data_IF_080681978779
#
_entry.id   IF_080681978779
#
_cell.length_a   1.000
_cell.length_b   1.000
_cell.length_c   1.000
_cell.angle_alpha   90.00
_cell.angle_beta   90.00
_cell.angle_gamma   90.00
#
_symmetry.space_group_name_H-M   'P 1'
#
loop_
_entity.id
_entity.type
_entity.pdbx_description
1 polymer ?
#
# COMPACT_ATOMS: atom_id res chain seq x y z
N UNK A 1 6.26 -14.73 9.34
CA UNK A 1 7.14 -12.99 8.94
C UNK A 1 6.33 -11.96 10.10
N UNK A 2 7.42 -11.12 10.37
CA UNK A 2 7.08 -10.45 10.88
C UNK A 2 5.92 -8.97 10.23
N UNK A 3 5.45 -8.18 10.77
CA UNK A 3 4.99 -6.93 9.83
C UNK A 3 5.73 -6.03 9.83
N UNK A 4 6.84 -5.63 10.60
CA UNK A 4 8.11 -5.06 11.17
C UNK A 4 8.75 -4.92 9.86
N UNK A 5 8.92 -6.73 9.51
CA UNK A 5 10.26 -6.92 8.39
C UNK A 5 9.69 -6.24 6.89
N UNK A 6 8.21 -6.71 7.02
CA UNK A 6 7.39 -6.63 5.72
C UNK A 6 7.56 -5.28 5.55
N UNK A 7 7.81 -4.18 6.26
CA UNK A 7 7.51 -2.84 6.41
C UNK A 7 8.54 -2.31 6.06
N UNK A 8 9.66 -2.69 6.77
CA UNK A 8 10.89 -1.89 6.40
C UNK A 8 11.61 -2.93 4.57
N UNK A 9 11.36 -3.31 4.39
CA UNK A 9 11.42 -4.33 3.30
C UNK A 9 11.07 -3.81 2.01
N UNK A 10 9.19 -3.29 2.21
CA UNK A 10 8.62 -3.04 1.15
C UNK A 10 8.28 -1.67 0.77
N UNK A 11 8.24 -1.22 2.15
CA UNK A 11 8.09 0.49 2.47
C UNK A 11 8.77 1.28 1.07
N UNK A 12 10.13 1.41 0.89
CA UNK A 12 11.28 2.26 -0.03
C UNK A 12 10.37 1.35 -1.61
N UNK A 13 10.19 0.26 -1.84
CA UNK A 13 9.67 -0.14 -2.90
C UNK A 13 8.31 0.40 -3.50
N UNK A 14 7.77 0.48 -2.25
CA UNK A 14 5.95 0.64 -2.94
C UNK A 14 5.94 2.61 -2.78
N UNK A 15 6.22 2.91 -2.18
CA UNK A 15 6.56 4.32 -2.15
C UNK A 15 7.44 4.35 -4.29
N UNK A 16 8.23 4.16 -4.25
CA UNK A 16 8.87 3.99 -5.40
C UNK A 16 8.02 3.86 -6.45
N UNK A 17 7.43 2.67 -6.70
CA UNK A 17 6.52 1.91 -7.55
C UNK A 17 5.06 2.53 -7.92
N UNK A 18 4.46 3.58 -6.72
CA UNK A 18 3.43 4.20 -6.74
C UNK A 18 4.00 5.61 -7.22
N UNK A 19 4.89 6.55 -6.56
CA UNK A 19 5.44 7.60 -7.69
C UNK A 19 5.97 7.36 -9.29
N UNK A 20 6.40 5.97 -9.53
CA UNK A 20 6.97 6.43 -10.53
C UNK A 20 5.21 5.88 -11.61
N UNK A 21 4.21 5.16 -10.75
CA UNK A 21 3.50 4.83 -11.71
C UNK A 21 2.17 5.54 -11.76
N UNK A 22 1.88 6.89 -10.63
CA UNK A 22 0.99 7.66 -10.45
C UNK A 22 1.40 9.39 -10.13
N UNK A 23 2.49 9.44 -9.70
CA UNK A 23 3.19 10.34 -9.53
C UNK A 23 3.41 11.14 -7.69
N UNK A 24 3.81 12.15 -8.36
CA UNK A 24 4.14 12.35 -6.75
C UNK A 24 2.89 12.67 -5.76
N UNK A 25 1.49 12.70 -6.95
CA UNK A 25 -0.02 13.21 -6.09
C UNK A 25 -0.63 14.19 -6.56
N UNK A 26 -1.92 15.00 -5.67
CA UNK A 26 -2.52 14.10 -4.45
C UNK A 26 -2.97 12.82 -5.34
N UNK A 27 -3.21 11.88 -4.40
CA UNK A 27 -2.59 11.60 -3.29
C UNK A 27 -1.59 11.48 -2.83
N UNK A 28 -0.45 11.59 -1.80
CA UNK A 28 0.89 11.39 -2.21
C UNK A 28 1.51 9.66 -1.95
N UNK A 29 2.25 9.52 -2.50
CA UNK A 29 3.06 7.83 -2.65
C UNK A 29 2.76 7.33 -1.26
N UNK A 30 3.77 8.49 -0.27
CA UNK A 30 3.71 7.66 1.09
C UNK A 30 2.33 7.78 2.40
N UNK A 31 1.16 8.43 1.60
CA UNK A 31 0.27 8.12 2.41
C UNK A 31 -0.44 7.00 1.72
N UNK A 32 -0.75 6.91 0.73
CA UNK A 32 -1.39 5.70 0.22
C UNK A 32 -0.11 4.25 0.80
N UNK A 33 0.61 4.36 0.60
CA UNK A 33 1.88 3.15 1.05
C UNK A 33 1.16 2.86 2.43
N UNK A 34 1.03 4.06 3.51
CA UNK A 34 0.80 3.71 5.27
C UNK A 34 -0.26 3.54 5.22
N UNK A 35 -1.63 3.70 4.16
CA UNK A 35 -3.00 3.61 4.47
C UNK A 35 -2.80 2.11 4.11
N UNK A 36 -2.13 1.19 2.72
CA UNK A 36 -2.01 0.09 2.49
C UNK A 36 -1.64 -0.99 4.02
N UNK A 37 -0.65 -0.55 4.82
CA UNK A 37 -0.07 -1.14 5.11
C UNK A 37 -0.76 -1.25 6.61
N UNK A 38 -1.77 -0.32 7.10
CA UNK A 38 -2.40 0.22 8.47
C UNK A 38 -3.64 -0.85 7.76
N UNK A 39 -4.18 -1.04 6.78
CA UNK A 39 -5.49 -2.31 6.43
C UNK A 39 -4.83 -3.75 6.67
N UNK A 40 -3.57 -3.82 6.04
CA UNK A 40 -2.95 -5.30 5.95
C UNK A 40 -3.08 -5.71 7.45
N UNK A 41 -2.21 -4.63 8.65
CA UNK A 41 -2.09 -4.67 10.09
C UNK A 41 -3.42 -4.80 10.64
N UNK A 42 -4.84 -4.04 9.99
CA UNK A 42 -6.25 -4.29 10.41
C UNK A 42 -6.31 -5.73 10.40
N UNK A 43 -6.23 -6.93 9.73
CA UNK A 43 -6.55 -7.76 9.33
C UNK A 43 -6.73 -8.82 10.30
N UNK A 44 -7.38 -9.43 10.90
CA UNK A 44 -7.74 -10.67 12.08
C UNK A 44 -6.61 -11.40 11.82
N UNK A 45 -6.92 -11.93 10.53
CA UNK A 45 -5.56 -13.22 10.21
C UNK A 45 -4.97 -12.94 8.82
N UNK A 46 -3.87 -11.29 9.58
CA UNK A 46 -2.89 -11.08 8.43
C UNK A 46 -1.94 -12.56 8.51
N UNK A 47 -1.70 -12.80 9.07
CA UNK A 47 -0.61 -14.46 8.92
C UNK A 47 -1.43 -15.65 7.98
N UNK A 48 -2.79 -15.32 7.74
CA UNK A 48 -3.41 -16.22 6.54
C UNK A 48 -3.08 -15.95 5.41
N UNK A 49 -2.70 -14.56 5.13
CA UNK A 49 -2.30 -13.82 3.71
C UNK A 49 -1.19 -14.72 3.44
N UNK A 50 -1.27 -15.31 2.18
CA UNK A 50 -0.36 -16.22 1.15
C UNK A 50 0.62 -15.52 0.72
N UNK A 51 0.03 -14.02 0.07
CA UNK A 51 1.05 -13.30 -0.21
C UNK A 51 0.34 -11.89 0.43
N UNK A 52 1.38 -11.30 1.04
CA UNK A 52 1.40 -9.90 1.86
C UNK A 52 1.95 -8.94 1.38
N UNK A 53 2.72 -9.04 -0.02
CA UNK A 53 3.56 -8.26 -0.99
C UNK A 53 2.49 -7.74 -1.86
N UNK A 54 1.56 -8.76 -2.27
CA UNK A 54 0.78 -8.44 -3.34
C UNK A 54 -0.64 -8.00 -2.99
N UNK A 55 -0.43 -8.48 -2.01
CA UNK A 55 -1.91 -7.79 -1.26
C UNK A 55 -1.54 -6.48 -0.86
N UNK A 56 -0.52 -5.65 -0.46
CA UNK A 56 -0.11 -4.60 0.05
C UNK A 56 -0.29 -3.61 -1.11
N UNK A 57 0.42 -4.08 -1.78
CA UNK A 57 0.58 -3.68 -3.47
C UNK A 57 -0.64 -3.14 -4.44
N UNK A 58 -1.97 -4.31 -4.40
CA UNK A 58 -2.61 -4.19 -4.57
C UNK A 58 -3.90 -3.17 -4.21
N UNK A 59 -3.62 -3.36 -2.80
CA UNK A 59 -4.44 -2.54 -1.56
C UNK A 59 -3.94 -1.11 -1.81
N UNK A 60 -2.91 -0.59 -2.33
CA UNK A 60 -2.35 0.90 -2.69
C UNK A 60 -3.01 1.22 -4.08
N UNK A 61 -2.74 0.10 -4.68
CA UNK A 61 -2.97 1.10 -6.44
C UNK A 61 -4.48 0.61 -6.63
N UNK A 62 -5.16 -0.14 -5.63
CA UNK A 62 -6.99 0.70 -5.76
C UNK A 62 -6.83 1.61 -5.15
N UNK A 63 -6.38 2.06 -3.85
CA UNK A 63 -6.77 3.16 -3.18
C UNK A 63 -6.52 4.78 -3.85
N UNK A 64 -5.68 4.80 -4.52
CA UNK A 64 -4.89 5.82 -5.42
C UNK A 64 -5.75 5.72 -6.64
N UNK A 65 -6.13 5.03 -7.69
CA UNK A 65 -7.18 5.03 -7.98
C UNK A 65 -8.75 5.07 -7.82
N UNK A 66 -8.90 4.81 -6.69
CA UNK A 66 -10.25 4.95 -6.29
C UNK A 66 -9.99 6.83 -5.64
N UNK A 67 -9.17 7.23 -5.38
CA UNK A 67 -9.54 8.74 -4.94
C UNK A 67 -8.96 9.05 -6.28
N UNK A 68 -8.25 9.26 -7.33
CA UNK A 68 -8.46 9.55 -8.85
C UNK A 68 -10.05 9.48 -9.52
N UNK A 69 -10.59 8.30 -9.01
CA UNK A 69 -12.06 8.22 -9.51
C UNK A 69 -13.52 8.91 -8.70
N UNK A 70 -13.29 9.31 -7.51
CA UNK A 70 -14.01 10.17 -6.83
C UNK A 70 -14.30 11.46 -7.05
N UNK A 71 -15.19 11.53 -7.89
CA UNK A 71 -15.78 13.50 -8.46
C UNK A 71 -15.32 13.58 -6.81
N UNK A 72 -14.49 15.00 -6.52
CA UNK A 72 -14.37 16.22 -5.55
C UNK A 72 -15.34 16.93 -5.92
#
# INVERSE_FOLDING_TARGET
MNIEDLYTSYWSELCKFLHSRYGSGPPEPEDIAQTAFVKFASLENNDRVENPRAFIYRTASNLIVDYHRSPR
#
